data_IF_999097742113
#
_entry.id   IF_999097742113
#
_cell.length_a   1.000
_cell.length_b   1.000
_cell.length_c   1.000
_cell.angle_alpha   90.00
_cell.angle_beta   90.00
_cell.angle_gamma   90.00
#
_symmetry.space_group_name_H-M   'P 1'
#
loop_
_entity.id
_entity.type
_entity.pdbx_description
1 polymer ?
#
# COMPACT_ATOMS: atom_id res chain seq x y z
N UNK A 1 -10.22 10.94 32.45
CA UNK A 1 -8.98 10.82 31.97
C UNK A 1 -9.29 11.39 30.44
N UNK A 2 -8.05 12.29 30.04
CA UNK A 2 -8.22 13.08 28.52
C UNK A 2 -8.25 12.57 27.22
N UNK A 3 -9.51 12.31 26.26
CA UNK A 3 -9.38 11.43 25.91
C UNK A 3 -9.14 12.32 24.01
N UNK A 4 -9.56 13.60 24.64
CA UNK A 4 -9.09 14.44 23.13
C UNK A 4 -7.90 14.67 22.63
N UNK A 5 -6.85 14.95 24.05
CA UNK A 5 -5.16 14.77 23.20
C UNK A 5 -4.79 14.47 21.63
N UNK A 6 -5.16 13.07 21.07
CA UNK A 6 -4.32 12.61 20.21
C UNK A 6 -5.18 13.55 18.81
N UNK A 7 -6.39 13.75 18.53
CA UNK A 7 -7.22 13.83 17.93
C UNK A 7 -7.05 15.91 17.84
N UNK A 8 -6.30 16.62 18.55
CA UNK A 8 -5.66 17.86 18.68
C UNK A 8 -4.67 18.17 17.83
N UNK A 9 -3.63 17.05 17.86
CA UNK A 9 -2.53 17.35 17.06
C UNK A 9 -3.35 16.96 15.68
N UNK A 10 -4.01 16.32 15.18
CA UNK A 10 -4.34 16.51 14.16
C UNK A 10 -5.24 17.26 13.29
N UNK A 11 -6.17 18.39 14.19
CA UNK A 11 -6.78 19.29 13.93
C UNK A 11 -5.33 20.88 13.63
N UNK A 12 -4.37 20.68 14.06
CA UNK A 12 -3.29 21.88 13.99
C UNK A 12 -2.65 21.95 12.51
N UNK A 13 -2.46 23.20 12.40
CA UNK A 13 -2.16 23.67 10.75
C UNK A 13 -0.56 22.60 10.41
N UNK A 14 0.29 22.28 11.89
CA UNK A 14 1.11 21.62 11.60
C UNK A 14 1.55 20.75 13.22
N UNK A 15 1.90 19.75 12.14
CA UNK A 15 1.64 18.17 13.56
C UNK A 15 3.00 19.06 14.15
N UNK A 16 3.50 19.07 15.32
CA UNK A 16 4.32 18.74 16.63
C UNK A 16 5.01 17.35 16.41
N UNK A 17 5.79 16.98 15.54
CA UNK A 17 6.40 15.42 15.86
C UNK A 17 6.54 14.91 17.00
N UNK A 18 7.83 15.82 17.93
CA UNK A 18 7.93 15.67 19.11
C UNK A 18 6.41 14.85 20.44
N UNK A 19 5.86 16.52 20.20
CA UNK A 19 4.63 16.10 21.01
C UNK A 19 3.79 14.81 20.75
N UNK A 20 3.64 14.54 19.15
CA UNK A 20 3.19 13.36 19.11
C UNK A 20 3.74 12.32 19.37
N UNK A 21 4.68 12.04 19.53
CA UNK A 21 5.69 11.05 19.47
C UNK A 21 5.57 10.50 21.17
N UNK A 22 5.72 11.42 21.91
CA UNK A 22 5.28 11.26 23.49
C UNK A 22 3.93 11.14 23.92
N UNK A 23 3.18 11.37 23.10
CA UNK A 23 1.77 11.09 23.55
C UNK A 23 1.45 9.47 23.09
N UNK A 24 2.51 9.33 22.01
CA UNK A 24 2.31 8.27 21.13
C UNK A 24 2.72 7.06 22.21
N UNK A 25 4.23 7.13 22.72
CA UNK A 25 4.30 6.35 23.62
C UNK A 25 4.19 6.03 24.87
N UNK A 26 3.23 6.67 25.23
CA UNK A 26 2.37 6.99 26.67
C UNK A 26 1.12 5.54 26.01
N UNK A 27 0.93 5.23 25.02
CA UNK A 27 0.08 4.13 24.54
C UNK A 27 -0.97 4.50 23.84
N UNK A 28 -1.32 5.85 23.90
CA UNK A 28 -2.41 6.49 23.28
C UNK A 28 -3.07 6.52 21.61
N UNK A 29 -2.04 5.31 21.01
CA UNK A 29 -2.62 5.23 19.83
C UNK A 29 -3.71 4.27 19.77
N UNK A 30 -4.01 3.05 20.77
CA UNK A 30 -5.15 2.17 20.42
C UNK A 30 -6.18 2.75 20.56
N UNK A 31 -6.62 3.72 20.82
CA UNK A 31 -8.05 4.00 21.46
C UNK A 31 -8.75 4.64 19.96
N UNK A 32 -9.58 3.55 19.46
CA UNK A 32 -10.76 4.52 18.43
C UNK A 32 -11.45 5.04 18.81
N UNK A 33 -11.72 6.44 18.75
CA UNK A 33 -12.89 7.35 19.13
C UNK A 33 -14.06 7.69 17.85
N UNK A 34 -15.40 7.18 19.14
CA UNK A 34 -16.36 7.35 18.44
C UNK A 34 -16.72 9.00 18.69
N UNK A 35 -16.38 9.88 17.95
CA UNK A 35 -17.10 10.92 18.13
C UNK A 35 -18.70 11.06 17.63
N UNK A 36 -19.09 11.35 17.72
CA UNK A 36 -20.96 11.53 17.24
C UNK A 36 -20.84 11.68 15.72
N UNK A 37 -19.75 11.98 15.12
CA UNK A 37 -19.87 12.40 13.78
C UNK A 37 -18.91 11.68 12.91
N UNK A 38 -17.89 10.90 13.33
CA UNK A 38 -16.78 10.71 12.95
C UNK A 38 -15.86 9.66 13.46
N UNK A 39 -15.30 8.31 12.56
CA UNK A 39 -14.49 7.29 13.48
C UNK A 39 -13.11 7.77 13.46
N UNK A 40 -12.49 8.47 13.98
CA UNK A 40 -11.20 8.74 13.24
C UNK A 40 -10.29 7.85 13.59
N UNK A 41 -9.79 6.91 12.51
CA UNK A 41 -8.61 5.76 13.05
C UNK A 41 -7.22 7.03 13.54
N UNK A 42 -7.26 6.89 14.74
CA UNK A 42 -6.14 7.76 15.08
C UNK A 42 -4.73 7.05 14.83
N UNK A 43 -4.48 5.38 14.76
CA UNK A 43 -3.56 4.43 14.68
C UNK A 43 -3.22 4.61 13.43
N UNK A 44 -3.79 4.59 12.28
CA UNK A 44 -3.22 4.74 11.09
C UNK A 44 -2.87 5.84 10.65
N UNK A 45 -3.82 7.07 11.11
CA UNK A 45 -2.65 8.90 10.76
C UNK A 45 -1.79 8.37 11.49
N UNK A 46 -1.53 8.29 12.98
CA UNK A 46 -0.49 8.44 13.44
C UNK A 46 1.06 7.34 12.98
N UNK A 47 0.52 5.88 12.36
CA UNK A 47 1.80 5.48 11.80
C UNK A 47 2.04 5.98 10.47
N UNK A 48 1.32 6.74 9.51
CA UNK A 48 1.46 7.32 8.68
C UNK A 48 2.68 8.54 8.69
N UNK A 49 2.39 9.53 9.94
CA UNK A 49 3.15 10.44 10.28
C UNK A 49 4.79 9.63 10.64
N UNK A 50 4.86 8.83 11.53
CA UNK A 50 5.94 8.22 11.72
C UNK A 50 6.56 7.51 10.99
N UNK A 51 6.29 6.85 9.84
CA UNK A 51 6.59 6.54 9.11
C UNK A 51 7.11 7.30 7.60
N UNK A 52 6.96 8.85 8.09
CA UNK A 52 7.39 9.26 6.94
C UNK A 52 6.52 9.74 5.84
N UNK A 53 5.15 8.68 5.51
CA UNK A 53 4.17 9.12 4.79
C UNK A 53 3.14 10.31 4.18
N UNK A 54 2.90 10.57 5.58
CA UNK A 54 2.31 11.68 5.55
C UNK A 54 3.16 13.04 5.98
N UNK A 55 3.03 14.57 5.32
CA UNK A 55 3.84 15.71 5.88
C UNK A 55 3.12 15.90 7.08
N UNK A 56 3.77 16.63 7.94
CA UNK A 56 3.49 17.27 8.86
C UNK A 56 2.62 18.96 8.92
N UNK A 57 2.86 19.51 7.65
CA UNK A 57 1.74 20.32 7.05
C UNK A 57 0.30 19.82 6.29
N UNK A 58 -0.72 20.66 6.88
CA UNK A 58 -1.92 19.79 6.98
C UNK A 58 -2.38 20.27 5.20
N UNK A 59 -1.81 21.69 4.64
CA UNK A 59 -1.77 22.03 3.44
C UNK A 59 -1.46 21.15 2.44
N UNK A 60 -0.14 20.14 3.24
CA UNK A 60 0.37 19.47 1.78
C UNK A 60 0.04 17.78 1.25
N UNK A 61 -0.60 17.51 2.63
CA UNK A 61 -1.16 16.23 2.69
C UNK A 61 -2.04 15.86 1.35
N UNK A 62 -3.33 16.36 1.57
CA UNK A 62 -4.01 15.94 0.30
C UNK A 62 -2.84 15.95 -1.16
N UNK A 63 -2.09 16.64 -1.42
CA UNK A 63 -1.08 16.71 -2.49
C UNK A 63 -0.53 15.87 -2.73
N UNK A 64 0.34 15.43 -1.39
CA UNK A 64 0.90 14.62 -1.40
C UNK A 64 0.44 12.78 -1.32
N UNK A 65 -0.59 12.62 -0.80
CA UNK A 65 -1.29 11.34 -0.73
C UNK A 65 -1.57 11.27 -2.25
N UNK A 66 -2.07 12.15 -3.10
CA UNK A 66 -2.84 12.28 -4.07
C UNK A 66 -1.75 11.48 -5.04
N UNK A 67 -0.36 12.39 -4.89
CA UNK A 67 0.65 12.29 -6.10
C UNK A 67 1.03 10.32 -5.54
N UNK A 68 1.07 10.29 -4.63
CA UNK A 68 1.38 8.87 -3.82
C UNK A 68 0.79 7.33 -4.56
N UNK A 69 -0.44 7.94 -4.41
CA UNK A 69 -1.43 7.27 -5.23
C UNK A 69 -1.34 7.31 -6.91
N UNK A 70 -1.39 7.97 -7.38
CA UNK A 70 -1.55 8.01 -9.10
C UNK A 70 -0.16 7.44 -9.05
N UNK A 71 1.04 7.56 -8.63
CA UNK A 71 2.33 7.14 -8.89
C UNK A 71 2.13 5.40 -8.52
N UNK A 72 1.51 4.81 -7.61
CA UNK A 72 1.30 3.74 -7.48
C UNK A 72 0.51 3.59 -8.31
N UNK A 73 -0.71 3.41 -8.85
CA UNK A 73 -1.69 3.47 -10.31
C UNK A 73 -0.87 3.17 -11.44
N UNK A 74 0.69 3.85 -11.88
CA UNK A 74 1.26 4.10 -12.59
C UNK A 74 2.05 2.78 -12.57
N UNK A 75 2.61 2.89 -11.48
CA UNK A 75 3.69 1.24 -11.13
C UNK A 75 2.92 0.06 -11.37
N UNK A 76 1.75 0.05 -11.13
CA UNK A 76 0.75 -0.88 -10.91
C UNK A 76 0.56 -1.07 -12.51
N UNK A 77 0.36 -0.56 -13.38
CA UNK A 77 -0.14 -0.92 -14.63
C UNK A 77 1.65 -0.94 -15.26
N UNK A 78 2.37 -0.26 -14.67
CA UNK A 78 3.40 -0.60 -15.70
C UNK A 78 3.77 -1.87 -15.19
N UNK A 79 4.23 -2.75 -13.55
CA UNK A 79 4.65 -3.83 -13.91
C UNK A 79 3.73 -4.63 -13.77
N UNK A 80 2.87 -4.70 -13.56
CA UNK A 80 1.36 -5.67 -13.45
C UNK A 80 0.44 -5.65 -14.69
N UNK A 81 0.29 -4.95 -15.17
CA UNK A 81 -1.06 -4.69 -16.64
C UNK A 81 -0.06 -4.68 -17.68
N UNK A 82 0.98 -4.08 -17.56
CA UNK A 82 2.12 -4.02 -19.07
C UNK A 82 3.36 -3.97 -18.83
N UNK A 83 3.94 -5.32 -17.98
CA UNK A 83 5.37 -5.91 -17.78
C UNK A 83 5.95 -5.60 -18.94
N UNK A 84 5.59 -6.29 -19.86
CA UNK A 84 6.70 -6.52 -21.50
C UNK A 84 5.45 -7.17 -22.53
N UNK A 85 5.43 -5.82 -23.80
CA UNK A 85 4.25 -6.76 -24.78
C UNK A 85 5.24 -7.91 -25.49
N UNK A 86 4.27 -9.08 -25.90
CA UNK A 86 4.86 -9.95 -26.62
C UNK A 86 5.60 -9.94 -27.53
N UNK A 87 5.12 -8.71 -28.39
CA UNK A 87 5.90 -7.88 -29.75
C UNK A 87 7.36 -7.67 -29.39
N UNK A 88 7.65 -6.64 -28.31
CA UNK A 88 9.00 -6.35 -27.43
C UNK A 88 10.24 -7.76 -27.51
N UNK A 89 9.46 -8.46 -27.35
CA UNK A 89 10.58 -9.72 -26.67
C UNK A 89 11.37 -10.51 -28.40
N UNK A 90 11.99 -9.60 -28.98
CA UNK A 90 12.95 -9.97 -29.95
C UNK A 90 13.97 -10.51 -29.83
N UNK A 91 13.65 -11.62 -28.45
CA UNK A 91 14.94 -12.70 -28.15
C UNK A 91 14.56 -14.15 -28.17
N UNK A 92 15.26 -14.89 -28.16
CA UNK A 92 14.54 -16.36 -28.35
C UNK A 92 14.28 -16.81 -26.90
N UNK A 93 13.23 -17.27 -26.52
CA UNK A 93 13.18 -17.98 -25.42
C UNK A 93 14.19 -18.10 -24.56
N UNK A 94 15.01 -19.26 -25.31
CA UNK A 94 16.01 -19.89 -24.70
C UNK A 94 17.54 -19.62 -24.93
N UNK A 95 17.52 -17.79 -24.97
CA UNK A 95 18.88 -17.01 -25.16
C UNK A 95 19.24 -16.82 -24.02
N UNK A 96 20.29 -17.66 -23.49
CA UNK A 96 21.32 -17.73 -22.28
C UNK A 96 21.86 -16.41 -21.78
N UNK A 97 21.59 -15.21 -22.37
CA UNK A 97 22.02 -13.76 -22.45
C UNK A 97 21.77 -13.41 -21.27
N UNK A 98 22.16 -13.13 -20.07
CA UNK A 98 21.77 -12.31 -18.91
C UNK A 98 20.78 -11.16 -18.60
N UNK A 99 21.10 -9.97 -20.14
CA UNK A 99 20.11 -9.38 -20.68
C UNK A 99 19.35 -9.16 -21.74
N UNK A 100 18.85 -10.62 -21.67
CA UNK A 100 17.64 -10.95 -22.70
C UNK A 100 16.23 -10.39 -21.87
N UNK A 101 15.19 -10.04 -22.66
CA UNK A 101 14.42 -9.54 -22.21
C UNK A 101 13.34 -11.03 -21.79
N UNK A 102 13.57 -11.81 -22.00
CA UNK A 102 12.72 -13.36 -21.95
C UNK A 102 13.50 -14.02 -20.81
N UNK A 103 14.63 -13.74 -20.42
CA UNK A 103 15.32 -13.64 -18.68
C UNK A 103 14.91 -13.06 -17.89
N UNK A 104 14.60 -11.79 -18.25
CA UNK A 104 13.71 -11.17 -17.18
C UNK A 104 12.52 -11.19 -16.82
N UNK A 105 11.51 -11.51 -18.36
CA UNK A 105 10.26 -11.78 -17.81
C UNK A 105 10.33 -13.49 -16.98
N UNK A 106 11.23 -14.27 -17.01
CA UNK A 106 11.13 -15.13 -16.48
C UNK A 106 11.13 -15.12 -15.18
N UNK A 107 12.27 -14.72 -14.68
CA UNK A 107 12.08 -14.00 -12.99
C UNK A 107 11.42 -13.11 -12.79
N UNK A 108 10.39 -12.38 -13.32
CA UNK A 108 9.71 -11.69 -12.76
C UNK A 108 8.06 -12.41 -12.79
N UNK A 109 7.94 -13.45 -13.78
CA UNK A 109 7.01 -14.43 -13.67
C UNK A 109 7.93 -15.36 -12.11
N UNK A 110 8.59 -15.78 -12.48
CA UNK A 110 9.04 -16.80 -11.18
C UNK A 110 8.71 -16.05 -9.45
N UNK A 111 9.30 -14.60 -9.48
CA UNK A 111 8.86 -13.72 -8.45
C UNK A 111 7.44 -13.34 -7.90
N UNK A 112 7.06 -13.25 -9.02
CA UNK A 112 5.44 -13.23 -9.05
C UNK A 112 4.88 -14.51 -8.46
N UNK A 113 4.98 -15.62 -8.54
CA UNK A 113 4.78 -17.19 -8.64
C UNK A 113 5.23 -17.25 -6.86
N UNK A 114 6.30 -16.71 -6.55
CA UNK A 114 6.93 -16.57 -5.15
C UNK A 114 5.91 -15.92 -3.74
N UNK A 115 5.85 -14.93 -4.52
CA UNK A 115 5.17 -13.95 -3.72
C UNK A 115 3.56 -14.56 -3.66
N UNK A 116 3.02 -15.18 -4.74
CA UNK A 116 1.58 -15.90 -4.26
C UNK A 116 1.62 -16.66 -2.87
N UNK A 117 2.94 -17.65 -3.42
CA UNK A 117 2.59 -18.59 -2.42
C UNK A 117 3.06 -18.42 -1.11
N UNK A 118 3.93 -17.17 -0.79
CA UNK A 118 4.26 -16.46 0.97
C UNK A 118 2.77 -15.54 1.26
N UNK A 119 2.27 -15.56 0.42
CA UNK A 119 0.84 -14.39 0.76
C UNK A 119 -0.31 -15.82 1.30
N UNK A 120 -0.39 -16.58 0.75
CA UNK A 120 -1.23 -17.80 0.84
C UNK A 120 -0.83 -18.77 2.27
N UNK A 121 0.42 -18.43 2.40
CA UNK A 121 0.89 -19.15 3.85
C UNK A 121 0.70 -18.29 5.09
N UNK A 122 0.92 -17.00 4.40
CA UNK A 122 0.67 -15.62 5.96
C UNK A 122 -0.58 -15.98 6.76
N UNK A 123 -0.02 -16.11 7.93
CA UNK A 123 -1.50 -15.74 9.32
C UNK A 123 -2.54 -16.31 8.41
N UNK A 124 -3.04 -17.83 8.46
CA UNK A 124 -4.07 -18.21 7.81
C UNK A 124 -5.00 -18.01 9.28
N UNK A 125 -4.90 -17.79 10.43
CA UNK A 125 -6.18 -17.75 11.17
C UNK A 125 -6.27 -16.47 10.88
N UNK A 126 -6.24 -15.50 10.28
CA UNK A 126 -6.98 -14.09 10.61
C UNK A 126 -7.69 -14.10 9.40
N UNK A 127 -8.76 -13.81 8.91
CA UNK A 127 -9.88 -13.53 8.04
C UNK A 127 -8.97 -12.40 7.06
N UNK A 128 -8.68 -11.98 7.93
CA UNK A 128 -8.18 -10.56 7.15
C UNK A 128 -7.44 -10.84 5.87
N UNK A 129 -6.51 -11.98 6.09
CA UNK A 129 -5.89 -12.33 4.97
C UNK A 129 -5.96 -13.22 3.68
N UNK A 130 -7.08 -14.00 3.88
CA UNK A 130 -7.65 -15.43 3.20
C UNK A 130 -9.52 -14.63 2.67
N UNK A 131 -9.84 -13.18 3.29
CA UNK A 131 -10.72 -12.96 2.68
C UNK A 131 -10.74 -12.18 1.34
N UNK A 132 -11.62 -12.12 0.47
CA UNK A 132 -11.48 -11.30 -0.52
C UNK A 132 -12.07 -9.97 -0.26
N UNK A 133 -11.01 -9.09 -0.94
CA UNK A 133 -11.01 -7.51 -0.73
C UNK A 133 -12.25 -7.45 -1.16
N UNK A 134 -13.20 -6.35 -0.39
CA UNK A 134 -14.63 -5.53 -0.83
C UNK A 134 -14.39 -4.34 -1.32
N UNK A 135 -12.89 -4.17 -1.83
CA UNK A 135 -12.42 -2.39 -2.39
C UNK A 135 -11.23 -3.55 -3.50
N UNK A 136 -11.63 -4.07 -4.40
CA UNK A 136 -10.68 -4.52 -5.16
C UNK A 136 -10.49 -3.06 -6.38
N UNK A 137 -9.04 -2.94 -7.08
CA UNK A 137 -8.62 -1.71 -7.58
C UNK A 137 -9.15 -2.36 -9.07
N UNK A 138 -9.92 -1.47 -9.39
CA UNK A 138 -10.94 -1.68 -10.80
C UNK A 138 -10.19 -2.35 -12.04
N UNK A 139 -9.09 -1.67 -12.07
CA UNK A 139 -8.44 -2.30 -13.43
C UNK A 139 -8.30 -4.25 -12.96
N UNK A 140 -7.97 -4.24 -11.63
CA UNK A 140 -7.84 -6.19 -11.29
C UNK A 140 -9.07 -6.82 -11.40
N UNK A 141 -10.22 -6.08 -11.13
CA UNK A 141 -11.41 -6.29 -11.55
C UNK A 141 -11.86 -7.39 -13.01
N UNK A 142 -11.32 -6.83 -13.83
CA UNK A 142 -11.30 -7.02 -15.11
C UNK A 142 -10.69 -7.98 -15.36
N UNK A 143 -9.58 -8.49 -14.99
CA UNK A 143 -7.94 -9.30 -15.50
C UNK A 143 -8.65 -10.31 -14.56
N UNK A 144 -9.13 -11.02 -13.68
CA UNK A 144 -9.40 -12.48 -13.09
C UNK A 144 -10.15 -12.87 -14.24
N UNK A 145 -10.82 -12.45 -15.15
CA UNK A 145 -11.00 -13.42 -16.84
C UNK A 145 -9.75 -14.04 -17.45
N UNK A 146 -8.77 -13.83 -17.19
CA UNK A 146 -7.16 -14.06 -17.53
C UNK A 146 -5.76 -14.91 -17.08
N UNK A 147 -6.51 -15.11 -15.98
CA UNK A 147 -5.45 -15.68 -14.81
C UNK A 147 -5.26 -16.72 -14.05
N UNK A 148 -6.94 -17.67 -14.80
CA UNK A 148 -6.89 -18.86 -14.48
C UNK A 148 -7.38 -19.63 -15.88
N UNK A 149 -6.22 -19.83 -16.50
CA UNK A 149 -6.19 -20.81 -17.64
C UNK A 149 -4.87 -21.97 -17.61
#
# INVERSE_FOLDING_TARGET
>A
MNKNLLNRHFREEKIDLNELKQTIFKGYMWTSFFSEDYLINCRAECWKILLGYTPLEADKRNTKINNMRDNYLDLVNEFIFNPYSIEELEDHPLNNNENSTWVALMRDKNLTQQVGYDTMRLNFDVNLFNSETKFPLSSFARVRSFVYV
#
